data_IF_733738262055
#
_entry.id   IF_733738262055
#
_cell.length_a   1.000
_cell.length_b   1.000
_cell.length_c   1.000
_cell.angle_alpha   90.00
_cell.angle_beta   90.00
_cell.angle_gamma   90.00
#
_symmetry.space_group_name_H-M   'P 1'
#
loop_
_entity.id
_entity.type
_entity.pdbx_description
1 polymer ?
#
# COMPACT_ATOMS: atom_id res chain seq x y z
N UNK A 1 14.64 -0.94 -5.68
CA UNK A 1 14.92 -2.87 -6.26
C UNK A 1 15.82 -3.10 -7.30
N UNK A 2 16.42 -4.15 -7.19
CA UNK A 2 17.31 -4.49 -9.16
C UNK A 2 16.18 -5.64 -9.33
N UNK A 3 16.12 -6.05 -10.58
CA UNK A 3 15.20 -6.75 -10.98
C UNK A 3 15.35 -8.14 -10.57
N UNK A 4 16.88 -8.51 -9.94
CA UNK A 4 17.05 -9.63 -9.00
C UNK A 4 16.57 -9.67 -7.67
N UNK A 5 16.67 -8.63 -7.17
CA UNK A 5 15.97 -8.79 -5.75
C UNK A 5 13.98 -8.79 -6.13
N UNK A 6 13.57 -8.25 -7.38
CA UNK A 6 11.93 -8.65 -7.45
C UNK A 6 11.81 -9.97 -8.04
N UNK A 7 12.78 -10.35 -8.18
CA UNK A 7 12.80 -11.93 -8.74
C UNK A 7 12.64 -12.70 -7.36
N UNK A 8 14.04 -12.42 -6.37
CA UNK A 8 13.64 -13.17 -5.42
C UNK A 8 12.80 -12.60 -4.62
N UNK A 9 11.96 -11.91 -4.59
CA UNK A 9 11.02 -11.90 -3.31
C UNK A 9 9.97 -12.13 -4.17
N UNK A 10 9.63 -12.40 -5.52
CA UNK A 10 8.51 -13.09 -6.49
C UNK A 10 8.61 -14.38 -5.97
N UNK A 11 9.95 -15.33 -5.65
CA UNK A 11 10.34 -16.79 -5.74
C UNK A 11 10.08 -17.34 -4.08
N UNK A 12 10.25 -16.21 -3.13
CA UNK A 12 9.37 -15.87 -1.75
C UNK A 12 8.13 -16.16 -1.59
N UNK A 13 7.76 -15.57 -2.30
CA UNK A 13 6.39 -15.24 -1.75
C UNK A 13 5.13 -16.31 -2.67
N UNK A 14 5.56 -16.52 -3.79
CA UNK A 14 5.14 -18.03 -4.91
C UNK A 14 5.49 -19.50 -3.89
N UNK A 15 6.19 -19.62 -3.15
CA UNK A 15 6.19 -20.92 -1.67
C UNK A 15 5.20 -20.73 -1.02
N UNK A 16 4.28 -19.21 -1.27
CA UNK A 16 2.64 -19.77 -0.40
C UNK A 16 1.39 -19.95 -0.85
N UNK A 17 1.63 -19.51 -2.41
CA UNK A 17 0.56 -19.33 -3.51
C UNK A 17 0.51 -20.94 -3.99
N UNK A 18 -1.01 -21.86 -3.71
CA UNK A 18 -1.24 -22.82 -4.51
C UNK A 18 -2.04 -22.58 -5.23
N UNK A 19 -2.95 -21.55 -5.34
CA UNK A 19 -4.33 -21.31 -6.21
C UNK A 19 -4.35 -19.81 -7.23
N UNK A 20 -5.15 -20.27 -8.44
CA UNK A 20 -5.18 -18.71 -9.15
C UNK A 20 -5.74 -17.63 -7.90
N UNK A 21 -6.88 -18.02 -7.30
CA UNK A 21 -7.17 -16.97 -5.71
C UNK A 21 -6.16 -16.85 -5.46
N UNK A 22 -5.59 -17.52 -4.60
CA UNK A 22 -4.30 -17.10 -4.05
C UNK A 22 -3.46 -15.97 -4.46
N UNK A 23 -3.10 -15.93 -5.80
CA UNK A 23 -2.65 -15.02 -6.25
C UNK A 23 -2.98 -13.92 -6.70
N UNK A 24 -4.46 -13.78 -7.08
CA UNK A 24 -5.42 -12.29 -6.67
C UNK A 24 -5.27 -11.73 -5.33
N UNK A 25 -5.59 -12.60 -4.83
CA UNK A 25 -5.52 -11.96 -3.14
C UNK A 25 -4.30 -10.82 -2.92
N UNK A 26 -3.08 -12.06 -3.28
CA UNK A 26 -2.21 -11.16 -2.90
C UNK A 26 -1.74 -9.89 -4.14
N UNK A 27 -2.28 -10.32 -5.16
CA UNK A 27 -2.41 -9.14 -6.32
C UNK A 27 -3.11 -7.47 -5.32
N UNK A 28 -4.21 -7.96 -4.84
CA UNK A 28 -5.56 -6.74 -4.51
C UNK A 28 -4.25 -6.23 -3.28
N UNK A 29 -3.90 -7.31 -2.41
CA UNK A 29 -2.49 -6.68 -1.07
C UNK A 29 -1.89 -6.09 -1.39
N UNK A 30 -0.49 -5.85 -2.87
CA UNK A 30 -0.27 -5.46 -3.34
C UNK A 30 -0.60 -4.32 -3.73
N UNK A 31 -1.39 -4.52 -4.53
CA UNK A 31 -2.64 -3.17 -4.71
C UNK A 31 -2.81 -2.34 -4.01
N UNK A 32 -3.37 -2.28 -2.40
CA UNK A 32 -3.29 -1.62 -1.79
C UNK A 32 -2.37 -1.12 -0.98
N UNK A 33 -1.51 -2.03 -0.29
CA UNK A 33 -0.63 -1.52 -0.36
C UNK A 33 0.45 -0.09 -0.68
N UNK A 34 0.59 -0.61 -1.88
CA UNK A 34 0.77 1.16 -2.95
C UNK A 34 -0.37 2.20 -3.32
N UNK A 35 -1.42 1.85 -2.95
CA UNK A 35 -2.01 3.27 -3.37
C UNK A 35 -2.28 3.76 -1.28
N UNK A 36 -2.11 3.08 -0.70
CA UNK A 36 -1.85 3.41 1.13
C UNK A 36 -0.50 4.07 0.99
N UNK A 37 0.54 3.63 0.70
CA UNK A 37 1.86 4.79 0.68
C UNK A 37 2.21 5.41 -0.29
N UNK A 38 1.41 5.81 -1.52
CA UNK A 38 1.01 6.29 -2.47
C UNK A 38 0.46 8.07 -1.93
N UNK A 39 -0.70 7.71 -1.31
CA UNK A 39 -1.35 8.43 -0.82
C UNK A 39 -1.02 9.27 1.08
N UNK A 40 -0.03 8.33 1.47
CA UNK A 40 0.52 8.75 3.03
C UNK A 40 1.24 9.99 2.50
N UNK A 41 2.18 9.64 1.41
CA UNK A 41 3.26 10.40 0.40
C UNK A 41 2.83 12.07 0.12
N UNK A 42 1.56 11.84 -0.23
CA UNK A 42 0.79 12.79 -0.56
C UNK A 42 0.13 13.48 0.29
N UNK A 43 -0.40 12.77 1.22
CA UNK A 43 -0.82 13.86 3.15
C UNK A 43 0.74 14.47 3.47
N UNK A 44 2.13 13.92 3.36
CA UNK A 44 3.06 14.40 3.96
C UNK A 44 3.82 15.23 2.79
N UNK A 45 3.15 15.37 1.35
CA UNK A 45 3.69 16.58 1.05
C UNK A 45 2.48 17.91 1.06
N UNK A 46 1.02 16.94 1.17
CA UNK A 46 0.58 18.44 1.87
C UNK A 46 0.51 19.07 2.54
N UNK A 47 0.61 18.10 4.26
CA UNK A 47 0.81 18.80 4.76
C UNK A 47 2.11 19.49 5.60
N UNK A 48 2.77 19.34 4.99
CA UNK A 48 4.43 19.67 4.62
C UNK A 48 5.49 19.24 5.79
N UNK A 49 4.83 17.92 6.63
CA UNK A 49 5.60 16.99 7.61
C UNK A 49 4.70 15.71 7.97
N UNK A 50 6.39 15.11 8.25
CA UNK A 50 5.79 13.66 8.32
C UNK A 50 4.87 12.78 9.27
N UNK A 51 4.44 12.21 9.72
CA UNK A 51 3.59 11.86 10.79
C UNK A 51 4.38 11.16 12.07
N UNK A 52 4.16 11.81 13.48
CA UNK A 52 4.72 12.17 14.06
C UNK A 52 6.16 13.35 14.31
N UNK A 53 5.94 13.95 13.12
CA UNK A 53 7.54 15.00 13.19
C UNK A 53 7.14 16.31 13.87
N UNK A 54 7.54 16.49 14.77
CA UNK A 54 7.03 18.00 15.47
C UNK A 54 6.96 19.33 14.65
N UNK A 55 5.86 19.51 14.48
CA UNK A 55 5.76 20.98 13.77
C UNK A 55 4.88 21.63 14.29
N UNK A 56 5.17 23.35 13.67
CA UNK A 56 4.16 24.05 14.43
C UNK A 56 2.79 24.68 13.64
N UNK A 57 2.30 23.34 12.56
CA UNK A 57 1.11 23.67 11.87
C UNK A 57 -0.15 24.05 12.93
N UNK A 58 -0.98 24.67 12.00
CA UNK A 58 -2.63 24.51 12.77
C UNK A 58 -3.32 23.54 12.24
N UNK A 59 -3.31 22.53 10.92
CA UNK A 59 -4.03 21.53 10.53
C UNK A 59 -2.68 20.02 10.92
N UNK A 60 -3.86 18.71 11.91
CA UNK A 60 -3.28 17.80 12.35
C UNK A 60 -3.67 16.74 11.46
N UNK A 61 -2.53 15.48 11.46
CA UNK A 61 -3.45 13.74 11.37
C UNK A 61 -4.40 13.89 11.82
N UNK A 62 -5.48 13.24 11.55
CA UNK A 62 -6.58 13.12 12.58
C UNK A 62 -6.98 11.56 12.24
N UNK A 63 -6.09 10.44 12.37
CA UNK A 63 -6.69 8.96 12.01
C UNK A 63 -6.80 8.67 10.48
N UNK A 64 -7.67 7.65 10.17
CA UNK A 64 -7.64 6.95 8.98
C UNK A 64 -9.13 6.64 8.66
N UNK A 65 -9.10 7.01 7.47
CA UNK A 65 -11.06 6.17 7.10
C UNK A 65 -10.82 5.33 6.29
N UNK A 66 -11.73 4.16 6.35
CA UNK A 66 -11.71 2.87 5.69
C UNK A 66 -12.62 3.38 4.15
N UNK A 67 -12.24 2.26 2.79
CA UNK A 67 -13.14 2.17 1.75
C UNK A 67 -12.65 1.38 0.77
N UNK A 68 -13.93 0.51 0.69
CA UNK A 68 -13.74 -0.10 -0.48
C UNK A 68 -13.06 0.10 -1.55
N UNK A 69 -12.68 -0.21 -2.59
CA UNK A 69 -12.02 0.14 -4.10
C UNK A 69 -12.63 -0.86 -4.64
N UNK A 70 -13.45 -0.66 -5.82
CA UNK A 70 -13.31 -1.77 -6.99
C UNK A 70 -12.72 -1.08 -7.77
N UNK A 71 -11.78 -2.18 -8.48
CA UNK A 71 -10.48 -2.35 -9.92
C UNK A 71 -11.34 -3.65 -10.57
N UNK A 72 -10.53 -3.76 -11.67
CA UNK A 72 -10.96 -4.87 -12.77
C UNK A 72 -10.45 -6.16 -12.34
N UNK A 73 -9.54 -6.10 -11.28
CA UNK A 73 -8.79 -7.54 -10.58
C UNK A 73 -9.81 -7.71 -9.03
N UNK A 74 -10.58 -7.19 -8.51
CA UNK A 74 -11.86 -6.99 -8.02
C UNK A 74 -11.95 -6.21 -7.13
N UNK A 75 -12.61 -6.01 -5.55
CA UNK A 75 -12.69 -5.71 -4.52
C UNK A 75 -12.04 -5.99 -3.01
N UNK A 76 -11.19 -4.92 -2.91
CA UNK A 76 -10.75 -4.89 -1.69
C UNK A 76 -10.78 -3.49 -0.86
N UNK A 77 -10.59 -3.61 0.57
CA UNK A 77 -10.63 -2.34 1.34
C UNK A 77 -9.47 -1.76 1.48
#
# INVERSE_FOLDING_TARGET
MTKQELEAFAKEAAKGLKSQQDLLDFSQMLTKITVEAALNAELDDHLGYEKNQKDTSRNYRNGHSSKTLKTEDGQFE
#
